data_IF_256094562339
#
_entry.id   IF_256094562339
#
_cell.length_a   1.000
_cell.length_b   1.000
_cell.length_c   1.000
_cell.angle_alpha   90.00
_cell.angle_beta   90.00
_cell.angle_gamma   90.00
#
_symmetry.space_group_name_H-M   'P 1'
#
loop_
_entity.id
_entity.type
_entity.pdbx_description
1 polymer ?
#
# COMPACT_ATOMS: atom_id res chain seq x y z
N UNK A 1 59.45 27.49 0.68
CA UNK A 1 59.95 26.05 0.05
C UNK A 1 59.79 25.52 -1.37
N UNK A 2 60.31 24.97 -2.01
CA UNK A 2 60.00 25.41 -3.46
C UNK A 2 60.58 23.72 -4.28
N UNK A 3 60.07 22.82 -3.79
CA UNK A 3 60.10 21.49 -3.89
C UNK A 3 58.96 21.45 -5.71
N UNK A 4 60.20 22.02 -6.69
CA UNK A 4 59.73 21.40 -7.95
C UNK A 4 59.04 20.28 -8.70
N UNK A 5 59.71 19.86 -10.00
CA UNK A 5 59.24 19.30 -11.21
C UNK A 5 58.25 18.25 -10.89
N UNK A 6 58.57 17.24 -9.36
CA UNK A 6 57.61 16.96 -9.19
C UNK A 6 57.38 17.02 -7.68
N UNK A 7 56.88 17.77 -6.56
CA UNK A 7 56.03 18.03 -5.42
C UNK A 7 56.66 18.38 -4.30
N UNK A 8 56.32 19.09 -3.44
CA UNK A 8 56.02 19.87 -2.36
C UNK A 8 56.86 20.97 -2.56
N UNK A 9 56.39 22.45 -3.18
CA UNK A 9 56.85 23.73 -3.29
C UNK A 9 56.73 24.41 -1.66
N UNK A 10 56.98 23.71 -0.96
CA UNK A 10 56.77 24.09 0.39
C UNK A 10 57.12 25.64 0.80
N UNK A 11 57.74 26.24 2.30
CA UNK A 11 58.69 25.88 2.94
C UNK A 11 58.60 24.72 4.15
N UNK A 12 57.41 24.76 4.43
CA UNK A 12 57.12 23.61 5.76
C UNK A 12 55.16 23.67 5.93
N UNK A 13 55.38 22.71 5.84
CA UNK A 13 53.97 22.42 6.92
C UNK A 13 54.19 21.49 8.01
N UNK A 14 54.20 21.80 9.05
CA UNK A 14 54.14 21.38 10.35
C UNK A 14 53.08 20.50 10.87
N UNK A 15 53.66 19.27 11.21
CA UNK A 15 52.41 18.36 11.18
C UNK A 15 52.29 18.21 12.68
N UNK A 16 51.64 16.58 12.98
CA UNK A 16 52.22 15.71 14.31
C UNK A 16 52.22 14.29 13.67
N UNK A 17 51.85 14.22 12.23
CA UNK A 17 52.12 12.81 11.52
C UNK A 17 52.34 13.25 9.90
N UNK A 18 52.85 12.70 9.15
CA UNK A 18 53.05 12.92 7.39
C UNK A 18 53.63 11.56 7.10
N UNK A 19 52.95 10.71 6.71
CA UNK A 19 53.79 9.76 6.28
C UNK A 19 52.78 8.46 5.32
N UNK A 20 53.34 7.68 3.78
CA UNK A 20 52.50 6.99 3.10
C UNK A 20 51.61 7.77 2.25
N UNK A 21 52.22 8.83 1.83
CA UNK A 21 50.89 10.14 0.99
C UNK A 21 50.86 9.20 -0.15
N UNK A 22 49.30 9.04 -0.59
CA UNK A 22 49.06 8.80 -1.69
C UNK A 22 47.52 10.06 -2.36
N UNK A 23 48.11 10.95 -1.72
CA UNK A 23 47.06 12.02 -1.69
C UNK A 23 47.80 12.75 -3.13
N UNK A 24 47.38 13.15 -3.75
CA UNK A 24 47.43 13.99 -4.87
C UNK A 24 46.61 15.23 -5.42
N UNK A 25 47.04 16.57 -5.48
CA UNK A 25 46.23 17.70 -5.72
C UNK A 25 45.89 18.05 -7.76
N UNK A 26 44.67 17.50 -8.15
CA UNK A 26 45.19 17.08 -9.76
C UNK A 26 44.12 19.10 -10.68
N UNK A 27 45.01 20.05 -11.09
CA UNK A 27 44.49 20.57 -12.13
C UNK A 27 44.02 19.95 -13.41
N UNK A 28 42.75 20.13 -13.88
CA UNK A 28 42.70 19.58 -15.06
C UNK A 28 41.00 20.23 -15.54
N UNK A 29 41.32 20.89 -17.01
CA UNK A 29 40.19 21.49 -17.22
C UNK A 29 39.69 22.37 -16.39
N UNK A 30 40.78 23.69 -15.89
CA UNK A 30 40.38 24.24 -14.86
C UNK A 30 39.20 23.85 -13.39
N UNK A 31 39.37 22.28 -13.29
CA UNK A 31 38.78 21.98 -12.16
C UNK A 31 39.76 21.00 -11.25
N UNK A 32 39.52 21.83 -10.26
CA UNK A 32 40.49 21.22 -9.15
C UNK A 32 39.91 20.17 -8.50
N UNK A 33 40.67 18.81 -8.18
CA UNK A 33 40.39 17.52 -7.94
C UNK A 33 41.24 16.81 -6.36
N UNK A 34 40.89 16.17 -6.09
CA UNK A 34 42.07 15.29 -4.92
C UNK A 34 41.76 14.09 -5.03
N UNK A 35 43.40 13.10 -5.18
CA UNK A 35 43.10 11.80 -5.25
C UNK A 35 44.04 10.99 -4.22
N UNK A 36 42.90 10.27 -4.04
CA UNK A 36 43.49 8.93 -3.14
C UNK A 36 43.85 7.67 -3.47
N UNK A 37 44.79 7.28 -3.70
CA UNK A 37 45.49 5.58 -3.95
C UNK A 37 45.15 4.68 -2.75
N UNK A 38 44.16 3.57 -2.74
CA UNK A 38 44.55 2.68 -1.71
C UNK A 38 44.42 2.84 -0.47
N UNK A 39 43.79 3.68 0.14
CA UNK A 39 43.81 4.46 1.38
C UNK A 39 42.19 4.62 1.71
N UNK A 40 41.96 5.15 3.18
CA UNK A 40 40.84 5.50 3.54
C UNK A 40 40.81 7.16 4.19
N UNK A 41 40.18 7.51 3.87
CA UNK A 41 39.91 9.10 4.95
C UNK A 41 39.30 9.11 6.38
N UNK A 42 40.01 8.50 7.33
CA UNK A 42 39.36 8.67 8.64
C UNK A 42 38.87 9.89 9.09
N UNK A 43 37.39 10.10 10.16
CA UNK A 43 37.29 10.99 10.92
C UNK A 43 37.30 10.32 12.23
N UNK A 44 37.86 11.32 12.90
CA UNK A 44 37.60 11.57 14.64
C UNK A 44 38.12 12.45 15.03
N UNK A 45 37.10 12.88 16.24
CA UNK A 45 37.41 13.91 16.94
C UNK A 45 37.75 13.44 18.53
N UNK A 46 38.23 14.50 19.50
CA UNK A 46 39.00 14.07 20.68
C UNK A 46 39.37 12.37 21.14
N UNK A 47 40.26 11.62 19.86
CA UNK A 47 40.77 10.61 20.10
C UNK A 47 39.54 9.59 19.54
N UNK A 48 38.41 9.98 19.96
CA UNK A 48 37.44 8.81 19.07
C UNK A 48 37.01 8.73 17.32
N UNK A 49 37.36 7.67 17.01
CA UNK A 49 36.96 7.31 15.23
C UNK A 49 35.83 7.25 15.20
N UNK A 50 34.88 8.32 14.29
CA UNK A 50 33.48 8.56 13.75
C UNK A 50 33.27 7.30 12.78
N UNK A 51 34.09 7.27 11.99
CA UNK A 51 34.17 6.99 10.68
C UNK A 51 35.22 7.19 9.82
N UNK A 52 34.88 6.62 8.06
CA UNK A 52 35.82 6.44 6.58
C UNK A 52 34.84 6.62 5.71
N UNK A 53 35.51 7.32 5.01
CA UNK A 53 35.30 7.26 3.51
C UNK A 53 36.66 6.72 2.76
N UNK A 54 36.19 5.50 1.66
CA UNK A 54 37.43 5.11 0.87
C UNK A 54 37.37 3.76 0.11
N UNK A 55 38.24 3.37 -0.07
CA UNK A 55 37.86 1.97 -1.50
C UNK A 55 37.48 0.59 -0.24
N UNK A 56 36.23 -0.04 -0.89
CA UNK A 56 35.73 -1.52 -0.20
C UNK A 56 36.48 -2.43 -1.56
N UNK A 57 36.98 -3.67 -0.72
CA UNK A 57 37.29 -4.78 -1.51
C UNK A 57 36.60 -5.59 -0.53
N UNK A 58 36.17 -6.54 -1.58
CA UNK A 58 35.36 -7.92 -0.88
C UNK A 58 36.52 -9.34 0.12
N UNK A 59 36.08 -9.34 1.27
CA UNK A 59 36.50 -9.59 1.71
C UNK A 59 37.29 -11.21 1.89
N UNK A 60 36.22 -12.09 0.66
CA UNK A 60 36.41 -13.18 0.46
C UNK A 60 37.50 -13.75 -0.29
N UNK A 61 36.89 -12.82 -1.60
CA UNK A 61 38.06 -12.52 -2.66
C UNK A 61 39.09 -11.48 -3.19
N UNK A 62 39.21 -10.51 -2.10
CA UNK A 62 39.95 -9.75 -2.53
C UNK A 62 40.13 -8.40 -3.15
N UNK A 63 38.71 -8.98 -3.93
CA UNK A 63 38.38 -8.30 -5.22
C UNK A 63 38.04 -6.79 -5.11
N UNK A 64 38.61 -5.53 -5.84
CA UNK A 64 38.10 -4.18 -5.58
C UNK A 64 36.47 -4.12 -5.60
N UNK A 65 35.59 -3.57 -4.14
CA UNK A 65 34.55 -3.66 -4.23
C UNK A 65 33.95 -1.88 -4.95
N UNK A 66 33.92 -1.26 -3.95
CA UNK A 66 34.06 0.19 -4.66
C UNK A 66 33.65 1.36 -3.81
N UNK A 67 33.37 2.74 -3.64
CA UNK A 67 33.13 3.20 -2.85
C UNK A 67 32.17 3.01 -1.60
N UNK A 68 32.80 3.43 -0.13
CA UNK A 68 32.01 3.53 0.66
C UNK A 68 32.11 4.72 1.63
N UNK A 69 30.73 5.14 2.37
CA UNK A 69 31.04 5.77 3.44
C UNK A 69 30.30 5.80 4.42
N UNK A 70 31.39 5.27 5.41
CA UNK A 70 30.77 4.50 7.15
C UNK A 70 31.24 5.05 7.93
N UNK A 71 30.41 4.70 9.12
CA UNK A 71 30.08 5.34 10.28
C UNK A 71 30.56 4.00 11.39
N UNK A 72 32.14 3.84 12.83
CA UNK A 72 31.71 3.07 13.14
C UNK A 72 30.81 2.59 14.18
N UNK A 73 30.71 1.46 14.65
CA UNK A 73 29.74 1.07 15.54
C UNK A 73 29.16 2.02 16.45
N UNK A 74 28.04 2.36 17.15
CA UNK A 74 27.86 3.46 18.06
C UNK A 74 27.99 5.02 17.83
N UNK A 75 28.72 5.39 16.31
CA UNK A 75 28.40 6.40 15.48
C UNK A 75 27.14 6.53 14.75
N UNK A 76 26.64 8.24 14.35
CA UNK A 76 25.97 8.55 12.99
C UNK A 76 26.37 8.87 11.78
N UNK A 77 26.05 8.40 10.81
CA UNK A 77 26.52 8.47 9.69
C UNK A 77 25.49 9.77 8.85
N UNK A 78 25.40 10.90 8.77
CA UNK A 78 24.20 11.98 8.74
C UNK A 78 25.29 12.53 7.15
N UNK A 79 24.20 12.75 6.12
CA UNK A 79 23.56 13.62 5.23
C UNK A 79 23.19 14.86 5.53
N UNK A 80 23.26 15.97 5.49
CA UNK A 80 22.67 17.09 6.39
C UNK A 80 22.61 18.13 5.42
N UNK A 81 21.50 19.37 5.61
CA UNK A 81 21.69 20.75 5.58
C UNK A 81 21.51 21.69 6.04
N UNK A 82 21.67 22.93 6.23
CA UNK A 82 21.16 23.75 6.86
C UNK A 82 20.36 24.58 6.86
N UNK A 83 19.25 24.28 8.05
CA UNK A 83 18.16 24.48 8.50
C UNK A 83 17.37 26.24 7.97
N UNK A 84 18.52 26.58 8.94
CA UNK A 84 18.39 28.17 8.17
C UNK A 84 17.61 29.22 9.95
N UNK A 85 17.58 28.26 10.82
CA UNK A 85 17.41 28.98 12.04
C UNK A 85 18.98 28.40 12.67
N UNK A 86 18.53 29.61 13.53
CA UNK A 86 20.18 29.02 14.50
C UNK A 86 20.82 28.07 15.53
N UNK A 87 19.68 27.24 14.97
CA UNK A 87 20.06 25.32 15.51
C UNK A 87 20.73 24.68 14.84
N UNK A 88 21.33 24.88 13.58
CA UNK A 88 22.15 24.62 12.61
C UNK A 88 21.96 23.19 11.43
N UNK A 89 22.42 22.29 11.76
CA UNK A 89 22.34 21.44 10.28
C UNK A 89 21.06 20.53 10.55
N UNK A 90 20.50 20.12 9.58
CA UNK A 90 18.89 19.01 9.91
C UNK A 90 19.50 17.97 8.76
N UNK A 91 19.18 16.59 9.23
CA UNK A 91 19.56 15.12 8.91
C UNK A 91 18.60 15.27 7.47
N UNK A 92 19.10 14.48 6.08
CA UNK A 92 18.06 14.43 5.30
C UNK A 92 18.36 12.78 5.15
N UNK A 93 19.43 12.71 5.36
CA UNK A 93 19.77 10.62 5.29
C UNK A 93 20.48 10.69 6.39
N UNK A 94 20.18 9.56 7.49
CA UNK A 94 20.68 9.48 8.84
C UNK A 94 21.04 7.90 8.78
N UNK A 95 22.51 7.36 9.41
CA UNK A 95 22.43 6.15 9.38
C UNK A 95 22.67 6.28 11.32
N UNK A 96 21.39 5.73 12.11
CA UNK A 96 21.73 5.91 13.80
C UNK A 96 22.61 4.90 14.35
N UNK A 97 22.88 5.41 15.05
CA UNK A 97 24.03 4.93 16.58
C UNK A 97 23.83 3.15 16.64
N UNK A 98 22.65 3.39 16.77
CA UNK A 98 22.01 1.46 16.83
C UNK A 98 22.16 0.55 16.09
N UNK A 99 22.35 1.68 14.27
CA UNK A 99 22.51 0.64 13.29
C UNK A 99 23.39 -0.40 13.49
N UNK A 100 23.58 -1.93 12.95
CA UNK A 100 24.46 -2.72 12.62
C UNK A 100 24.16 -3.40 11.99
N UNK A 101 25.57 -4.11 11.31
CA UNK A 101 25.52 -5.27 10.16
C UNK A 101 24.29 -6.10 9.74
N UNK A 102 23.94 -6.49 10.80
CA UNK A 102 22.95 -7.54 11.04
C UNK A 102 21.48 -7.42 10.99
N UNK A 103 21.39 -5.33 11.44
CA UNK A 103 20.14 -5.12 11.85
C UNK A 103 20.52 -3.53 10.94
N UNK A 104 20.48 -3.11 9.62
CA UNK A 104 20.61 -2.03 9.40
C UNK A 104 19.55 -1.17 9.00
N UNK A 105 19.98 0.13 9.89
CA UNK A 105 18.77 0.71 9.55
C UNK A 105 18.95 2.19 9.20
N UNK A 106 18.39 3.30 9.04
CA UNK A 106 18.27 4.14 8.03
C UNK A 106 16.95 5.25 7.79
N UNK A 107 17.43 6.15 8.04
CA UNK A 107 16.03 7.60 8.18
C UNK A 107 16.09 8.06 6.93
N UNK A 108 15.21 8.74 6.39
CA UNK A 108 14.88 9.88 5.22
C UNK A 108 14.48 10.58 5.91
N UNK A 109 14.57 11.75 6.22
CA UNK A 109 13.79 12.63 7.22
C UNK A 109 13.41 13.53 6.44
N UNK A 110 14.32 13.95 5.08
CA UNK A 110 14.12 15.24 4.19
C UNK A 110 13.03 15.36 3.12
N UNK A 111 12.41 16.13 2.53
CA UNK A 111 11.50 15.81 1.97
C UNK A 111 12.01 15.50 0.14
N UNK A 112 11.08 15.00 -0.72
CA UNK A 112 11.25 14.18 -1.76
C UNK A 112 10.69 16.30 -2.86
N UNK A 113 11.97 16.36 -3.44
CA UNK A 113 11.73 17.21 -4.88
C UNK A 113 11.16 16.73 -5.49
N UNK A 114 11.28 15.19 -5.98
CA UNK A 114 10.94 14.77 -7.03
C UNK A 114 10.14 13.58 -6.58
N UNK A 115 9.51 12.70 -7.89
CA UNK A 115 8.69 11.21 -7.96
C UNK A 115 10.03 10.53 -7.51
N UNK A 116 9.60 9.31 -6.82
CA UNK A 116 10.36 7.82 -6.63
C UNK A 116 9.67 7.22 -7.90
N UNK A 117 10.71 7.06 -9.42
CA UNK A 117 10.64 6.49 -10.33
C UNK A 117 11.46 4.97 -10.52
N UNK A 118 10.65 3.83 -10.36
CA UNK A 118 11.39 2.98 -11.23
C UNK A 118 11.31 3.09 -13.07
N UNK A 119 12.52 2.41 -14.05
CA UNK A 119 12.73 3.06 -14.87
C UNK A 119 12.90 1.76 -16.15
N UNK A 120 12.72 0.30 -15.17
CA UNK A 120 13.11 -0.81 -15.95
C UNK A 120 11.48 -1.49 -16.33
N UNK A 121 11.34 -2.15 -17.35
CA UNK A 121 9.96 -2.99 -17.58
C UNK A 121 8.97 -3.55 -16.41
N UNK A 122 9.72 -3.56 -15.44
CA UNK A 122 9.65 -4.31 -14.29
C UNK A 122 9.54 -3.25 -12.81
N UNK A 123 8.61 -3.16 -12.49
CA UNK A 123 7.81 -2.86 -10.86
C UNK A 123 8.77 -2.27 -10.41
N UNK A 124 8.49 -1.00 -9.76
CA UNK A 124 9.29 -0.41 -8.20
C UNK A 124 8.60 -0.95 -7.14
N UNK A 125 9.58 -2.03 -6.37
CA UNK A 125 8.82 -2.85 -5.32
C UNK A 125 9.24 -2.27 -3.81
N UNK A 126 8.48 -1.63 -3.17
CA UNK A 126 8.44 -1.71 -1.21
C UNK A 126 8.06 -2.74 -1.08
N UNK A 127 8.63 -3.44 -0.33
CA UNK A 127 8.34 -5.16 0.64
C UNK A 127 8.15 -4.79 1.79
N UNK A 128 7.45 -5.45 2.86
CA UNK A 128 7.48 -5.53 4.51
C UNK A 128 7.32 -6.74 4.90
N UNK A 129 7.81 -8.29 5.75
CA UNK A 129 7.25 -9.07 5.94
C UNK A 129 6.04 -8.97 7.11
N UNK A 130 5.68 -7.95 7.11
CA UNK A 130 4.57 -7.13 8.24
C UNK A 130 3.51 -6.80 7.16
N UNK A 131 3.80 -5.73 7.10
CA UNK A 131 2.95 -4.40 7.32
C UNK A 131 3.79 -2.95 6.16
N UNK A 132 3.27 -2.19 5.30
CA UNK A 132 3.66 -1.20 4.58
C UNK A 132 2.25 -0.20 4.85
N UNK A 133 2.73 1.10 5.18
CA UNK A 133 1.84 2.11 5.91
C UNK A 133 2.21 3.53 4.74
N UNK A 134 1.51 3.78 4.15
CA UNK A 134 1.51 5.03 3.07
C UNK A 134 0.12 5.97 4.39
N UNK A 135 0.87 7.32 4.83
CA UNK A 135 -0.39 8.10 5.33
C UNK A 135 0.13 9.71 5.16
N UNK A 136 -0.55 10.12 5.06
CA UNK A 136 -0.59 11.78 5.27
C UNK A 136 -0.99 12.05 6.69
N UNK A 137 -0.44 12.77 7.20
CA UNK A 137 -0.35 13.54 8.89
C UNK A 137 0.20 12.48 9.48
N UNK A 138 1.72 12.43 9.37
CA UNK A 138 2.44 11.05 10.41
C UNK A 138 1.88 9.98 11.35
N UNK A 139 0.95 9.59 10.24
CA UNK A 139 0.55 8.06 10.82
C UNK A 139 -0.61 8.18 11.81
N UNK A 140 -1.09 9.26 11.39
CA UNK A 140 -2.65 9.49 12.35
C UNK A 140 -3.56 9.90 11.31
N UNK A 141 -5.10 8.65 11.54
CA UNK A 141 -6.25 8.78 10.78
C UNK A 141 -6.03 8.49 9.90
N UNK A 142 -5.40 8.69 8.96
CA UNK A 142 -5.85 8.37 6.90
C UNK A 142 -4.70 7.84 6.80
N UNK A 143 -4.81 6.77 6.37
CA UNK A 143 -3.59 5.77 6.02
C UNK A 143 -4.01 4.94 4.79
N UNK A 144 -3.60 4.00 3.98
CA UNK A 144 -3.37 2.81 3.38
C UNK A 144 -2.22 2.33 3.46
N UNK A 145 -3.10 1.04 4.21
CA UNK A 145 -2.21 0.18 4.90
C UNK A 145 -2.29 -1.38 3.90
N UNK A 146 -0.90 -1.98 3.53
CA UNK A 146 -0.83 -2.97 2.96
C UNK A 146 -0.02 -4.13 3.68
N UNK A 147 -1.08 -5.66 3.87
CA UNK A 147 -0.56 -6.73 4.70
C UNK A 147 -0.40 -7.80 3.87
N UNK A 148 0.26 -9.02 4.22
CA UNK A 148 0.13 -9.96 2.90
C UNK A 148 -1.21 -10.87 2.76
N UNK A 149 -1.83 -10.46 2.89
CA UNK A 149 -3.58 -11.10 3.23
C UNK A 149 -4.43 -10.12 2.90
N UNK A 150 -4.01 -8.92 3.45
CA UNK A 150 -5.76 -8.08 3.17
C UNK A 150 -4.99 -5.87 2.81
N UNK A 151 -5.59 -5.37 2.28
CA UNK A 151 -5.93 -3.78 2.36
C UNK A 151 -6.35 -3.20 3.20
N UNK A 152 -5.99 -2.53 4.16
CA UNK A 152 -7.01 -1.05 4.71
C UNK A 152 -7.05 -0.18 4.36
N UNK A 153 -7.94 0.73 4.34
CA UNK A 153 -8.08 1.89 4.07
C UNK A 153 -8.49 2.84 5.18
N UNK A 154 -7.69 3.57 6.19
CA UNK A 154 -8.29 4.22 7.45
C UNK A 154 -8.78 5.91 6.62
N UNK A 155 -10.35 6.09 7.47
CA UNK A 155 -10.12 7.65 6.73
C UNK A 155 -11.16 7.25 5.28
N UNK A 156 -11.65 8.32 4.47
CA UNK A 156 -12.11 8.16 3.52
C UNK A 156 -12.34 7.68 2.47
N UNK A 157 -12.84 6.60 1.61
CA UNK A 157 -11.95 6.16 0.37
C UNK A 157 -12.67 6.97 -0.64
N UNK A 158 -12.66 7.82 -1.15
CA UNK A 158 -13.72 8.58 -2.23
C UNK A 158 -13.18 7.88 -3.54
N UNK A 159 -13.86 7.99 -4.48
CA UNK A 159 -13.22 6.92 -5.70
C UNK A 159 -14.56 8.06 -6.70
N UNK A 160 -13.65 9.15 -7.33
CA UNK A 160 -13.72 9.97 -8.48
C UNK A 160 -13.86 9.35 -10.41
N UNK A 161 -15.04 9.78 -10.84
CA UNK A 161 -15.03 9.06 -12.05
C UNK A 161 -14.30 7.40 -12.54
N UNK A 162 -14.67 6.52 -10.80
CA UNK A 162 -14.21 5.13 -10.84
C UNK A 162 -15.42 4.03 -10.39
N UNK A 163 -15.29 3.10 -10.43
CA UNK A 163 -16.22 2.13 -9.96
C UNK A 163 -15.69 1.19 -8.73
N UNK A 164 -16.43 1.10 -7.73
CA UNK A 164 -16.42 0.11 -6.38
C UNK A 164 -17.15 -0.73 -6.70
N UNK A 165 -16.13 -1.87 -7.00
CA UNK A 165 -16.65 -3.33 -7.70
C UNK A 165 -16.03 -4.74 -6.90
N UNK A 166 -16.82 -5.09 -6.66
CA UNK A 166 -16.17 -6.45 -6.54
C UNK A 166 -16.27 -7.34 -7.79
N UNK A 167 -14.95 -8.40 -7.15
CA UNK A 167 -14.12 -8.95 -9.20
C UNK A 167 -14.42 -10.31 -8.54
N UNK A 168 -15.19 -11.48 -9.05
CA UNK A 168 -15.53 -12.91 -9.21
C UNK A 168 -14.79 -13.37 -10.18
N UNK A 169 -14.97 -14.36 -10.32
CA UNK A 169 -14.88 -15.44 -11.41
C UNK A 169 -15.94 -16.19 -11.84
N UNK A 170 -15.96 -16.33 -12.88
CA UNK A 170 -17.47 -17.02 -13.52
C UNK A 170 -17.36 -18.07 -14.49
N UNK A 171 -17.81 -18.92 -14.99
CA UNK A 171 -17.34 -20.17 -16.06
C UNK A 171 -16.66 -19.20 -17.37
N UNK A 172 -17.20 -18.32 -17.49
CA UNK A 172 -16.00 -17.78 -18.85
C UNK A 172 -15.70 -16.94 -18.63
N UNK A 173 -14.63 -16.22 -17.60
CA UNK A 173 -13.81 -15.45 -16.85
C UNK A 173 -13.99 -14.28 -15.84
N UNK A 174 -13.91 -13.48 -15.60
CA UNK A 174 -14.19 -12.43 -14.28
C UNK A 174 -15.06 -11.51 -14.44
N UNK A 175 -16.09 -11.18 -13.80
CA UNK A 175 -17.31 -10.24 -13.82
C UNK A 175 -17.09 -9.43 -12.21
N UNK A 176 -17.24 -8.01 -12.61
CA UNK A 176 -17.03 -6.92 -11.44
C UNK A 176 -18.26 -6.88 -11.07
N UNK A 177 -18.99 -6.72 -10.44
CA UNK A 177 -20.39 -6.58 -9.29
C UNK A 177 -20.45 -4.94 -8.69
N UNK A 178 -20.59 -3.96 -9.01
CA UNK A 178 -21.16 -3.45 -7.92
C UNK A 178 -21.45 -3.74 -6.31
N UNK A 179 -21.30 -3.06 -5.53
CA UNK A 179 -21.36 -3.49 -4.21
C UNK A 179 -22.78 -3.01 -3.65
N UNK A 180 -23.41 -4.06 -3.11
CA UNK A 180 -24.60 -3.96 -2.62
C UNK A 180 -24.71 -4.61 -1.13
N UNK A 181 -24.11 -3.30 -0.32
CA UNK A 181 -24.20 -3.43 1.50
C UNK A 181 -25.11 -4.12 1.97
N UNK A 182 -25.50 -5.51 2.34
CA UNK A 182 -26.34 -6.04 3.32
C UNK A 182 -25.67 -6.95 3.96
N UNK A 183 -26.74 -7.05 5.54
CA UNK A 183 -25.61 -7.71 6.71
C UNK A 183 -25.59 -9.20 5.89
N UNK A 184 -25.75 -10.00 5.24
CA UNK A 184 -24.98 -11.17 4.53
C UNK A 184 -24.63 -10.53 2.94
N UNK A 185 -23.49 -11.61 2.24
CA UNK A 185 -23.57 -11.28 0.87
C UNK A 185 -24.75 -12.09 0.16
N UNK A 186 -24.96 -10.91 -0.62
CA UNK A 186 -25.89 -11.21 -1.50
C UNK A 186 -25.58 -10.44 -3.11
N UNK A 187 -25.71 -11.73 -3.95
CA UNK A 187 -25.60 -10.94 -5.38
C UNK A 187 -27.31 -10.66 -6.00
N UNK A 188 -27.26 -9.95 -6.57
CA UNK A 188 -29.26 -9.77 -7.40
C UNK A 188 -28.77 -9.03 -8.70
N UNK A 189 -30.16 -9.54 -9.04
CA UNK A 189 -30.25 -9.32 -10.56
C UNK A 189 -31.59 -8.57 -10.87
N UNK A 190 -32.11 -7.93 -11.39
CA UNK A 190 -33.31 -6.60 -11.54
C UNK A 190 -33.65 -6.96 -13.54
N UNK A 191 -35.06 -7.09 -13.44
CA UNK A 191 -35.12 -7.20 -14.86
C UNK A 191 -36.96 -7.15 -14.79
N UNK A 192 -37.89 -7.18 -15.72
CA UNK A 192 -38.62 -7.18 -15.59
C UNK A 192 -39.36 -8.70 -17.25
N UNK A 193 -40.74 -8.62 -16.41
CA UNK A 193 -41.36 -9.74 -17.56
C UNK A 193 -42.81 -9.58 -17.33
N UNK A 194 -43.42 -10.58 -17.90
CA UNK A 194 -45.09 -10.28 -18.20
C UNK A 194 -45.62 -11.77 -18.11
N UNK A 195 -46.83 -11.91 -17.46
CA UNK A 195 -47.50 -13.33 -18.03
C UNK A 195 -47.98 -13.86 -18.67
N UNK A 196 -48.38 -14.68 -19.55
CA UNK A 196 -48.63 -15.21 -20.67
C UNK A 196 -50.65 -15.27 -20.43
N UNK A 197 -51.20 -15.87 -21.26
CA UNK A 197 -53.00 -16.46 -21.66
C UNK A 197 -52.41 -17.12 -19.96
N UNK A 198 -51.88 -18.47 -19.67
CA UNK A 198 -51.90 -19.51 -18.67
C UNK A 198 -51.42 -18.57 -17.50
N UNK A 199 -51.49 -17.14 -17.69
CA UNK A 199 -51.23 -15.93 -16.05
C UNK A 199 -50.02 -16.74 -15.63
N UNK A 200 -49.02 -17.28 -15.87
CA UNK A 200 -47.71 -17.44 -15.62
C UNK A 200 -46.72 -17.21 -16.43
N UNK A 201 -45.23 -17.05 -15.91
CA UNK A 201 -44.18 -16.95 -17.05
C UNK A 201 -43.10 -17.41 -16.24
N UNK A 202 -42.19 -18.13 -16.41
CA UNK A 202 -40.83 -19.14 -16.31
C UNK A 202 -39.77 -17.50 -16.49
N UNK A 203 -39.25 -17.30 -15.48
CA UNK A 203 -37.96 -16.38 -15.71
C UNK A 203 -36.63 -17.35 -15.13
N UNK A 204 -35.68 -17.57 -16.28
CA UNK A 204 -34.12 -18.14 -16.39
C UNK A 204 -33.60 -16.85 -15.67
N UNK A 205 -32.79 -17.35 -14.42
CA UNK A 205 -31.83 -16.40 -13.69
C UNK A 205 -30.73 -16.95 -15.07
N UNK A 206 -30.24 -15.25 -15.32
CA UNK A 206 -28.64 -15.33 -16.17
C UNK A 206 -27.71 -16.68 -15.97
N UNK A 207 -27.29 -17.07 -16.55
CA UNK A 207 -25.95 -18.35 -16.62
C UNK A 207 -24.64 -17.91 -15.72
N UNK A 208 -24.25 -16.21 -15.46
CA UNK A 208 -23.27 -15.51 -14.91
C UNK A 208 -23.99 -15.39 -13.70
N UNK A 209 -24.97 -14.50 -13.71
CA UNK A 209 -25.63 -14.45 -12.10
C UNK A 209 -25.66 -16.34 -11.37
N UNK A 210 -26.14 -16.93 -11.91
CA UNK A 210 -26.10 -18.27 -11.53
C UNK A 210 -24.74 -18.89 -10.76
N UNK A 211 -23.33 -18.05 -11.80
CA UNK A 211 -22.43 -18.81 -11.06
C UNK A 211 -21.96 -17.75 -9.85
N UNK A 212 -22.09 -16.68 -9.84
CA UNK A 212 -22.07 -15.97 -8.64
C UNK A 212 -22.96 -16.26 -7.69
N UNK A 213 -24.05 -16.72 -8.16
CA UNK A 213 -24.96 -17.21 -6.48
C UNK A 213 -25.42 -19.08 -6.16
N UNK A 214 -25.12 -18.92 -5.18
CA UNK A 214 -25.70 -20.30 -4.59
C UNK A 214 -27.50 -20.82 -4.43
N UNK A 215 -27.98 -21.73 -5.45
CA UNK A 215 -29.27 -21.49 -5.27
C UNK A 215 -29.70 -22.68 -4.51
N UNK A 216 -28.47 -24.08 -4.63
CA UNK A 216 -29.18 -24.79 -3.32
C UNK A 216 -29.29 -24.66 -2.06
N UNK A 217 -29.19 -23.07 -1.37
CA UNK A 217 -29.62 -22.18 -0.83
C UNK A 217 -31.15 -21.34 -1.36
N UNK A 218 -31.63 -21.00 -0.19
CA UNK A 218 -33.12 -20.26 -0.71
C UNK A 218 -32.70 -19.23 -0.72
N UNK A 219 -32.71 -18.24 -2.21
CA UNK A 219 -32.87 -17.35 -3.00
C UNK A 219 -34.13 -16.18 -2.80
N UNK A 220 -34.12 -15.07 -2.88
CA UNK A 220 -35.40 -14.26 -2.88
C UNK A 220 -35.71 -13.91 -3.97
N UNK A 221 -37.19 -13.69 -4.52
CA UNK A 221 -37.40 -13.03 -5.46
C UNK A 221 -38.41 -11.79 -4.99
N UNK A 222 -38.12 -10.82 -4.89
CA UNK A 222 -38.89 -9.54 -4.81
C UNK A 222 -40.11 -9.13 -5.96
N UNK A 223 -41.10 -8.64 -6.05
CA UNK A 223 -42.05 -8.47 -7.21
C UNK A 223 -42.58 -7.37 -7.00
N UNK A 224 -42.73 -6.54 -8.26
CA UNK A 224 -43.91 -5.44 -8.53
C UNK A 224 -44.31 -5.11 -9.35
N UNK A 225 -45.72 -5.18 -8.94
CA UNK A 225 -46.91 -4.73 -9.75
C UNK A 225 -46.45 -3.59 -10.76
N UNK A 226 -46.91 -4.01 -11.92
CA UNK A 226 -46.85 -2.75 -13.28
C UNK A 226 -48.48 -2.88 -14.27
N UNK A 227 -48.78 -3.92 -13.64
CA UNK A 227 -50.73 -3.96 -14.06
C UNK A 227 -51.49 -3.97 -12.84
N UNK A 228 -52.57 -3.80 -13.07
CA UNK A 228 -53.91 -4.01 -11.74
C UNK A 228 -53.92 -5.22 -11.75
N UNK A 229 -52.95 -6.36 -11.30
CA UNK A 229 -53.15 -7.99 -11.16
C UNK A 229 -52.01 -7.81 -10.15
N UNK A 230 -52.83 -9.14 -9.42
CA UNK A 230 -52.28 -9.55 -8.14
C UNK A 230 -50.90 -10.58 -8.48
N UNK A 231 -49.90 -10.34 -8.12
CA UNK A 231 -48.35 -11.65 -8.34
C UNK A 231 -48.29 -12.26 -7.42
N UNK A 232 -47.51 -13.30 -7.31
CA UNK A 232 -46.77 -14.26 -6.61
C UNK A 232 -45.71 -15.16 -7.07
N UNK A 233 -45.01 -15.66 -6.44
CA UNK A 233 -43.80 -16.61 -7.07
C UNK A 233 -44.39 -17.98 -6.71
N UNK A 234 -44.53 -18.79 -7.75
CA UNK A 234 -44.80 -19.97 -7.66
C UNK A 234 -44.10 -21.03 -7.29
N UNK A 235 -42.98 -20.77 -7.69
CA UNK A 235 -42.04 -22.10 -7.40
C UNK A 235 -40.67 -21.14 -7.61
N UNK A 236 -39.63 -21.74 -7.01
CA UNK A 236 -38.06 -21.26 -7.10
C UNK A 236 -37.59 -22.55 -7.10
N UNK A 237 -36.91 -22.35 -8.46
CA UNK A 237 -36.18 -23.51 -9.51
C UNK A 237 -34.59 -23.32 -9.31
N UNK A 238 -33.63 -24.09 -9.47
CA UNK A 238 -32.26 -24.08 -9.05
C UNK A 238 -31.62 -22.91 -10.20
N UNK A 239 -32.60 -22.94 -11.40
CA UNK A 239 -31.77 -21.79 -12.34
C UNK A 239 -33.16 -20.97 -12.76
N UNK A 240 -34.15 -20.96 -11.93
CA UNK A 240 -35.32 -20.23 -12.33
C UNK A 240 -35.78 -19.89 -11.26
N UNK A 241 -37.41 -19.16 -11.87
CA UNK A 241 -38.62 -19.04 -10.83
C UNK A 241 -39.52 -18.87 -11.84
N UNK A 242 -40.55 -19.24 -11.12
CA UNK A 242 -41.81 -19.02 -11.84
C UNK A 242 -42.94 -17.96 -11.22
N UNK A 243 -43.71 -16.91 -11.81
CA UNK A 243 -44.42 -15.44 -11.84
C UNK A 243 -46.11 -15.95 -12.08
N UNK A 244 -46.72 -16.06 -10.77
CA UNK A 244 -48.13 -16.40 -11.56
C UNK A 244 -48.59 -15.12 -10.80
N UNK A 245 -50.13 -14.55 -11.47
CA UNK A 245 -50.93 -13.52 -11.59
C UNK A 245 -52.04 -14.15 -11.99
N UNK A 246 -53.19 -13.15 -11.32
CA UNK A 246 -54.51 -13.47 -11.39
C UNK A 246 -55.15 -13.13 -12.26
N UNK A 247 -55.27 -12.27 -13.33
CA UNK A 247 -55.10 -11.91 -14.64
C UNK A 247 -53.57 -12.51 -15.74
N UNK A 248 -54.24 -12.65 -17.09
CA UNK A 248 -53.35 -13.35 -18.27
C UNK A 248 -52.97 -11.47 -18.65
N UNK A 249 -51.60 -11.49 -18.97
CA UNK A 249 -50.76 -10.15 -19.76
C UNK A 249 -50.77 -9.45 -18.62
N UNK A 250 -50.54 -9.42 -17.87
CA UNK A 250 -49.73 -8.88 -16.71
C UNK A 250 -48.54 -8.48 -16.26
N UNK A 251 -47.57 -7.52 -16.84
CA UNK A 251 -46.92 -6.95 -16.24
C UNK A 251 -46.35 -6.92 -15.07
N UNK A 252 -44.73 -6.78 -14.68
CA UNK A 252 -43.95 -6.68 -13.66
C UNK A 252 -42.80 -6.71 -13.51
N UNK A 253 -42.22 -5.64 -12.87
CA UNK A 253 -40.86 -5.85 -12.57
C UNK A 253 -40.27 -6.91 -10.91
N UNK A 254 -39.18 -7.49 -11.11
CA UNK A 254 -38.61 -8.75 -10.18
C UNK A 254 -36.92 -8.29 -9.93
N UNK A 255 -36.63 -8.40 -8.55
CA UNK A 255 -35.49 -8.63 -8.35
C UNK A 255 -35.33 -9.91 -7.47
N UNK A 256 -33.97 -10.48 -7.80
CA UNK A 256 -33.54 -11.75 -7.35
C UNK A 256 -32.71 -11.65 -6.94
N UNK A 257 -32.24 -11.89 -5.33
CA UNK A 257 -31.39 -12.43 -4.53
C UNK A 257 -31.12 -13.38 -4.06
N UNK A 258 -29.44 -13.73 -4.30
CA UNK A 258 -29.27 -15.22 -4.52
C UNK A 258 -27.79 -15.02 -2.97
N UNK A 259 -27.87 -15.64 -2.48
CA UNK A 259 -26.33 -15.52 -1.52
C UNK A 259 -25.19 -16.00 -2.08
N UNK A 260 -24.16 -15.12 -2.17
CA UNK A 260 -23.06 -15.18 -2.84
C UNK A 260 -22.15 -16.75 -2.68
N UNK A 261 -22.05 -17.17 -3.88
CA UNK A 261 -20.90 -18.28 -4.02
C UNK A 261 -19.57 -18.34 -3.30
N UNK A 262 -19.70 -19.19 -2.10
CA UNK A 262 -18.22 -19.14 -1.17
C UNK A 262 -18.38 -18.73 -0.13
N UNK A 263 -19.26 -17.22 0.09
CA UNK A 263 -19.64 -16.54 1.32
C UNK A 263 -21.35 -16.70 1.99
N UNK A 264 -21.70 -17.94 1.74
CA UNK A 264 -22.96 -18.13 2.12
C UNK A 264 -23.78 -18.20 3.51
N UNK A 265 -22.83 -18.64 4.26
CA UNK A 265 -22.67 -18.26 6.01
C UNK A 265 -22.33 -17.62 6.62
N UNK A 266 -21.36 -16.36 5.99
CA UNK A 266 -21.52 -14.73 6.44
C UNK A 266 -22.17 -13.76 6.43
N UNK A 267 -22.38 -13.75 7.83
CA UNK A 267 -23.64 -12.60 8.40
C UNK A 267 -22.43 -11.43 9.01
N UNK A 268 -22.66 -10.35 8.87
CA UNK A 268 -21.69 -9.51 9.75
C UNK A 268 -20.72 -9.83 10.48
N UNK A 269 -19.56 -10.32 9.76
CA UNK A 269 -18.32 -10.80 9.73
C UNK A 269 -17.71 -9.79 11.07
N UNK A 270 -17.46 -10.35 12.14
CA UNK A 270 -16.84 -9.74 13.15
C UNK A 270 -15.19 -9.74 12.82
N UNK A 271 -14.81 -8.40 12.62
CA UNK A 271 -13.20 -8.29 12.66
C UNK A 271 -12.39 -8.57 13.20
N UNK A 272 -13.06 -8.20 14.74
CA UNK A 272 -11.90 -8.38 16.10
C UNK A 272 -11.68 -7.24 16.71
N UNK A 273 -11.86 -6.10 15.43
CA UNK A 273 -11.28 -4.97 16.01
C UNK A 273 -12.41 -4.10 17.44
N UNK A 274 -11.51 -4.01 18.09
CA UNK A 274 -12.39 -3.23 19.67
C UNK A 274 -12.46 -1.31 18.85
N UNK A 275 -13.47 -1.16 19.72
CA UNK A 275 -13.76 0.23 19.98
C UNK A 275 -12.20 0.94 20.38
N UNK A 276 -11.45 0.44 20.75
CA UNK A 276 -9.97 1.26 21.49
C UNK A 276 -8.97 1.37 19.92
N UNK A 277 -9.44 -0.13 19.15
CA UNK A 277 -8.95 0.07 18.22
C UNK A 277 -9.01 1.32 17.16
N UNK A 278 -10.29 1.16 17.05
CA UNK A 278 -11.05 2.12 16.21
C UNK A 278 -10.39 4.22 16.75
N UNK A 279 -10.24 4.07 17.72
CA UNK A 279 -9.92 5.25 18.46
C UNK A 279 -8.42 5.45 18.02
N UNK A 280 -7.71 4.81 17.73
CA UNK A 280 -6.54 5.13 17.84
C UNK A 280 -6.02 4.86 15.75
N UNK A 281 -7.32 4.16 15.21
CA UNK A 281 -7.60 4.62 13.47
C UNK A 281 -8.07 5.48 13.02
N UNK A 282 -8.81 6.17 13.58
CA UNK A 282 -9.78 6.97 13.34
C UNK A 282 -9.36 8.59 14.19
N UNK A 283 -8.73 8.49 15.02
CA UNK A 283 -8.46 9.89 15.82
C UNK A 283 -9.68 10.67 16.23
N UNK A 284 -10.01 10.51 17.38
CA UNK A 284 -11.23 10.52 17.74
C UNK A 284 -12.02 11.27 17.20
N UNK A 285 -12.92 10.58 16.70
CA UNK A 285 -14.26 11.52 15.88
C UNK A 285 -15.17 11.50 17.00
N UNK A 286 -15.78 12.90 17.62
CA UNK A 286 -16.05 13.23 18.24
C UNK A 286 -18.14 12.55 17.88
N UNK A 287 -18.76 11.34 18.23
CA UNK A 287 -19.58 10.79 17.80
C UNK A 287 -19.74 10.23 16.80
N UNK A 288 -18.79 9.31 16.32
CA UNK A 288 -18.94 8.31 15.32
C UNK A 288 -19.55 7.05 15.77
N UNK A 289 -20.79 7.03 15.67
CA UNK A 289 -21.97 5.88 15.88
C UNK A 289 -21.73 5.14 17.51
N UNK A 290 -22.43 5.57 18.50
CA UNK A 290 -22.79 5.56 19.34
C UNK A 290 -24.11 4.87 19.12
N UNK A 291 -24.42 3.87 18.57
CA UNK A 291 -26.10 3.23 18.12
C UNK A 291 -25.58 2.61 19.54
N UNK A 292 -26.15 2.70 20.31
CA UNK A 292 -26.68 1.71 21.79
C UNK A 292 -28.11 1.61 21.01
N UNK A 293 -27.82 0.18 20.79
CA UNK A 293 -29.85 0.33 20.53
C UNK A 293 -30.47 -0.06 21.65
N UNK A 294 -31.55 1.14 21.63
CA UNK A 294 -32.80 0.93 23.07
C UNK A 294 -33.09 -0.16 23.20
N UNK A 295 -33.66 -1.39 23.47
CA UNK A 295 -34.43 -2.34 23.83
C UNK A 295 -35.61 -1.74 23.85
N UNK A 296 -36.77 -2.02 22.91
CA UNK A 296 -37.81 -1.94 23.15
C UNK A 296 -38.31 -3.14 22.64
#
# INVERSE_FOLDING_TARGET
SAITADGVVAERIVGNLISGVAFETVTDDNLFKTRLSSGFITFSTKGTALGQVGSSHDMGTGAIGGVYYGAYAGQVLDIAADIGNSAGYGSVLSIPKDATRSDPRYSLPGHLRSAITGTQDNAFWITHPKRIVLSANSGAGNQFNVYPDHVDILGNFNVYNGSKNAVQVTRDGIRATPAYELAENYVGDIGESKTGDEKTVRVEIDPLVFDLINTDKPYQVFLTAYTDAHFWVSERGKDYFIVSSDSPDSAFGWELKGKRRGFEDQRLVDTKDTYKDLEKMEGLIPNGNQNVQSNS
#
